data_IF_916301795256
#
_entry.id   IF_916301795256
#
_cell.length_a   1.000
_cell.length_b   1.000
_cell.length_c   1.000
_cell.angle_alpha   90.00
_cell.angle_beta   90.00
_cell.angle_gamma   90.00
#
_symmetry.space_group_name_H-M   'P 1'
#
loop_
_entity.id
_entity.type
_entity.pdbx_description
1 polymer ?
#
# COMPACT_ATOMS: atom_id res chain seq x y z
N UNK A 1 32.20 -6.59 -5.10
CA UNK A 1 31.98 -5.77 -4.30
C UNK A 1 30.75 -6.12 -3.56
N UNK A 2 30.66 -5.99 -2.35
CA UNK A 2 28.78 -6.11 -2.13
C UNK A 2 28.49 -4.67 -2.16
N UNK A 3 26.80 -5.48 -3.20
CA UNK A 3 26.34 -3.94 -3.19
C UNK A 3 25.45 -3.50 -1.63
N UNK A 4 26.45 -2.49 -0.96
CA UNK A 4 25.75 -1.72 -0.05
C UNK A 4 24.54 -1.57 -0.29
N UNK A 5 23.31 -1.83 0.00
CA UNK A 5 22.03 -1.50 -0.06
C UNK A 5 21.87 -0.25 1.11
N UNK A 6 21.79 0.82 0.63
CA UNK A 6 21.21 2.20 1.34
C UNK A 6 20.07 1.93 2.29
N UNK A 7 20.61 2.48 3.41
CA UNK A 7 19.10 1.99 4.21
C UNK A 7 19.71 3.68 4.95
N UNK A 8 17.67 4.49 5.19
CA UNK A 8 17.93 5.08 6.57
C UNK A 8 16.69 4.33 7.36
N UNK A 9 16.77 5.30 8.50
CA UNK A 9 15.70 4.90 9.64
C UNK A 9 14.47 5.84 9.63
N UNK A 10 13.32 5.30 9.53
CA UNK A 10 12.35 5.88 9.07
C UNK A 10 12.31 7.24 10.51
N UNK A 11 10.98 7.90 10.47
CA UNK A 11 11.01 8.48 11.81
C UNK A 11 9.54 8.14 12.52
N UNK A 12 8.60 6.76 12.03
CA UNK A 12 7.54 6.08 12.38
C UNK A 12 7.25 4.58 12.40
N UNK A 13 8.34 4.20 13.25
CA UNK A 13 8.22 3.43 13.70
C UNK A 13 9.38 2.40 13.09
N UNK A 14 9.79 0.53 13.06
CA UNK A 14 11.05 0.13 13.10
C UNK A 14 11.23 -0.33 11.37
N UNK A 15 10.63 0.22 10.72
CA UNK A 15 11.12 -0.04 9.29
C UNK A 15 12.25 0.96 8.69
N UNK A 16 13.55 0.62 8.35
CA UNK A 16 14.20 0.56 7.79
C UNK A 16 14.34 1.03 6.16
N UNK A 17 14.51 2.30 5.85
CA UNK A 17 14.11 2.15 4.21
C UNK A 17 15.23 2.18 3.37
N UNK A 18 15.05 1.01 2.63
CA UNK A 18 16.10 0.80 2.09
C UNK A 18 15.68 1.08 0.61
N UNK A 19 16.56 2.03 -0.74
CA UNK A 19 16.19 2.22 -1.86
C UNK A 19 15.42 1.40 -2.42
N UNK A 20 15.58 0.02 -2.56
CA UNK A 20 14.37 -0.86 -3.27
C UNK A 20 12.97 -0.44 -3.34
N UNK A 21 12.78 -0.23 -2.09
CA UNK A 21 11.09 0.46 -1.77
C UNK A 21 10.96 1.98 -2.98
N UNK A 22 12.03 2.79 -2.90
CA UNK A 22 11.90 3.96 -4.04
C UNK A 22 12.27 3.44 -5.18
N UNK A 23 12.92 2.08 -5.42
CA UNK A 23 12.30 1.69 -6.84
C UNK A 23 11.36 1.00 -7.15
N UNK A 24 10.86 0.13 -6.19
CA UNK A 24 9.14 -0.29 -6.45
C UNK A 24 8.14 1.20 -6.26
N UNK A 25 8.29 2.06 -5.97
CA UNK A 25 7.53 3.32 -5.88
C UNK A 25 7.88 3.42 -7.74
N UNK A 26 8.82 3.63 -7.95
CA UNK A 26 8.67 4.05 -9.35
C UNK A 26 8.64 2.55 -10.22
N UNK A 27 8.56 1.95 -10.60
CA UNK A 27 8.59 0.54 -11.27
C UNK A 27 6.86 0.20 -11.03
N UNK A 28 6.07 0.84 -9.87
CA UNK A 28 4.85 0.70 -9.93
C UNK A 28 3.98 1.97 -10.81
N UNK A 29 4.76 2.91 -10.34
CA UNK A 29 4.59 4.38 -10.37
C UNK A 29 3.28 4.73 -9.75
N UNK A 30 3.87 4.69 -8.43
CA UNK A 30 2.84 4.91 -7.09
C UNK A 30 3.10 6.21 -6.41
N UNK A 31 3.31 7.35 -7.08
CA UNK A 31 3.30 8.58 -7.04
C UNK A 31 2.24 9.48 -8.11
N UNK A 32 2.07 11.09 -7.51
CA UNK A 32 1.68 11.79 -8.32
C UNK A 32 2.35 11.89 -9.17
N UNK A 33 1.38 11.93 -10.82
CA UNK A 33 2.45 11.86 -12.26
C UNK A 33 1.96 13.32 -12.48
N UNK A 34 1.00 14.03 -12.46
CA UNK A 34 0.66 15.21 -12.49
C UNK A 34 1.79 16.23 -12.46
N UNK A 35 1.82 16.77 -13.58
CA UNK A 35 2.88 18.31 -13.25
C UNK A 35 4.37 18.02 -12.46
N UNK A 36 4.93 16.72 -13.12
CA UNK A 36 6.42 16.61 -12.71
C UNK A 36 6.88 17.88 -13.21
N UNK A 37 8.21 18.09 -12.71
CA UNK A 37 9.37 18.58 -12.85
C UNK A 37 10.57 18.01 -12.62
N UNK A 38 11.20 18.53 -13.36
CA UNK A 38 12.92 18.49 -13.18
C UNK A 38 13.57 19.61 -11.62
N UNK A 39 14.44 19.57 -11.27
CA UNK A 39 15.04 20.18 -10.37
C UNK A 39 15.34 21.27 -10.95
N UNK A 40 15.71 21.31 -12.66
CA UNK A 40 15.88 22.47 -12.84
C UNK A 40 14.50 23.60 -13.49
N UNK A 41 13.49 22.98 -13.07
CA UNK A 41 11.94 23.56 -13.45
C UNK A 41 11.15 23.11 -14.95
N UNK A 42 12.32 21.92 -15.60
CA UNK A 42 11.50 22.04 -16.58
C UNK A 42 10.49 20.78 -16.61
N UNK A 43 9.24 21.44 -17.35
CA UNK A 43 8.25 19.74 -17.01
C UNK A 43 8.54 18.67 -17.69
N UNK A 44 8.24 17.57 -16.69
CA UNK A 44 8.97 15.86 -17.01
C UNK A 44 7.67 15.29 -17.33
N UNK A 45 7.34 14.87 -18.45
CA UNK A 45 6.48 13.36 -18.11
C UNK A 45 6.86 12.02 -17.94
N UNK A 46 6.13 10.82 -17.69
CA UNK A 46 6.46 9.71 -17.71
C UNK A 46 6.13 9.01 -18.92
N UNK A 47 6.87 8.45 -19.86
CA UNK A 47 5.72 8.18 -21.32
C UNK A 47 6.00 6.71 -20.47
N UNK A 48 6.93 6.09 -20.23
CA UNK A 48 7.43 4.44 -20.07
C UNK A 48 8.34 4.28 -18.64
N UNK A 49 7.94 3.87 -17.83
CA UNK A 49 8.81 3.49 -16.36
C UNK A 49 9.98 2.49 -16.84
N UNK A 50 10.03 2.02 -17.50
CA UNK A 50 11.07 1.13 -18.00
C UNK A 50 11.04 -0.26 -17.46
N UNK A 51 12.35 -1.39 -17.52
CA UNK A 51 12.37 -2.87 -17.49
C UNK A 51 13.42 -2.55 -16.38
N UNK A 52 13.05 -3.38 -15.05
CA UNK A 52 13.32 -2.77 -13.78
C UNK A 52 15.14 -4.17 -14.29
N UNK A 53 15.99 -3.56 -13.76
CA UNK A 53 17.40 -3.98 -13.93
C UNK A 53 17.76 -4.53 -12.37
N UNK A 54 17.84 -6.11 -12.31
CA UNK A 54 18.14 -6.58 -11.57
C UNK A 54 19.94 -6.98 -10.98
N UNK A 55 20.43 -6.76 -12.10
CA UNK A 55 21.90 -6.87 -12.29
C UNK A 55 22.69 -5.54 -12.27
N UNK A 56 23.86 -5.77 -12.48
CA UNK A 56 24.83 -4.04 -12.40
C UNK A 56 24.11 -3.24 -13.41
N UNK A 57 24.36 -2.24 -12.89
CA UNK A 57 24.20 -1.09 -13.57
C UNK A 57 22.80 -0.27 -13.60
N UNK A 58 22.25 0.99 -14.03
CA UNK A 58 21.19 1.59 -13.78
C UNK A 58 20.12 0.73 -13.34
N UNK A 59 19.22 1.02 -12.42
CA UNK A 59 18.09 0.70 -11.79
C UNK A 59 16.81 0.26 -13.12
N UNK A 60 16.84 1.34 -13.78
CA UNK A 60 15.64 0.64 -15.02
C UNK A 60 16.27 1.04 -16.37
N UNK A 61 16.11 0.45 -17.37
CA UNK A 61 16.43 0.49 -18.71
C UNK A 61 15.25 0.63 -19.63
N UNK A 62 15.52 1.44 -20.20
CA UNK A 62 14.24 1.45 -21.55
C UNK A 62 13.18 2.64 -21.34
N UNK A 63 13.58 3.16 -20.59
CA UNK A 63 12.85 4.49 -20.11
C UNK A 63 12.40 5.37 -21.02
N UNK A 64 10.98 6.04 -20.79
CA UNK A 64 10.85 7.09 -22.15
C UNK A 64 10.28 8.04 -21.81
N UNK A 65 10.83 9.26 -21.23
CA UNK A 65 10.34 10.83 -20.56
C UNK A 65 10.33 11.58 -21.91
N UNK A 66 8.97 12.81 -21.42
CA UNK A 66 9.48 13.79 -21.92
C UNK A 66 10.03 14.83 -21.39
N UNK A 67 10.62 15.53 -21.72
CA UNK A 67 11.12 16.86 -21.14
C UNK A 67 10.83 18.04 -22.25
N UNK A 68 9.62 18.83 -21.09
CA UNK A 68 9.26 19.96 -22.20
C UNK A 68 8.30 19.75 -23.66
N UNK A 69 8.09 18.54 -23.31
CA UNK A 69 7.32 17.55 -25.01
C UNK A 69 8.61 16.99 -26.05
N UNK A 70 9.64 17.08 -25.60
CA UNK A 70 10.97 16.71 -26.37
C UNK A 70 11.25 15.14 -25.86
N UNK A 71 10.64 14.36 -26.32
CA UNK A 71 11.04 12.77 -26.27
C UNK A 71 12.90 12.31 -26.27
N UNK A 72 12.65 11.43 -24.95
CA UNK A 72 14.15 11.33 -24.54
C UNK A 72 13.91 9.97 -24.28
N UNK A 73 14.56 8.73 -24.49
CA UNK A 73 15.00 7.62 -24.21
C UNK A 73 16.45 7.33 -23.83
N UNK A 74 16.30 6.47 -22.82
CA UNK A 74 17.45 5.95 -22.07
C UNK A 74 17.27 5.41 -20.43
N UNK A 75 17.80 5.16 -19.69
CA UNK A 75 17.81 4.48 -18.11
C UNK A 75 17.87 5.85 -17.38
N UNK A 76 17.21 4.98 -16.29
CA UNK A 76 16.47 5.33 -15.04
C UNK A 76 17.69 4.81 -13.87
N UNK A 77 17.86 5.76 -13.06
CA UNK A 77 18.79 5.88 -11.35
C UNK A 77 18.40 6.06 -10.67
N UNK A 78 18.36 5.50 -9.17
CA UNK A 78 17.51 5.84 -8.12
C UNK A 78 18.19 5.99 -6.69
N UNK A 79 18.62 6.92 -6.04
CA UNK A 79 19.24 7.23 -4.66
C UNK A 79 18.22 7.95 -3.49
N UNK A 80 18.83 7.62 -2.08
CA UNK A 80 17.95 8.91 -1.42
C UNK A 80 18.43 10.27 -1.88
N UNK A 81 19.91 10.41 -1.96
CA UNK A 81 20.51 11.62 -2.14
C UNK A 81 20.97 12.11 -3.68
N UNK A 82 21.12 13.27 -4.18
CA UNK A 82 21.49 13.96 -5.42
C UNK A 82 23.30 13.24 -5.74
N UNK A 83 24.09 13.00 -3.80
CA UNK A 83 25.53 13.05 -3.95
C UNK A 83 25.79 11.53 -4.16
N UNK A 84 24.60 10.94 -3.45
CA UNK A 84 24.97 8.93 -4.04
C UNK A 84 25.62 8.49 -5.34
N UNK A 85 25.05 9.74 -6.44
CA UNK A 85 25.61 9.30 -7.46
C UNK A 85 27.20 9.33 -7.41
N UNK A 86 27.98 10.33 -6.96
CA UNK A 86 29.01 10.14 -6.71
C UNK A 86 30.10 9.39 -6.01
N UNK A 87 29.01 8.92 -4.97
CA UNK A 87 29.74 8.47 -4.08
C UNK A 87 29.70 7.13 -4.64
N UNK A 88 28.51 6.21 -5.48
CA UNK A 88 28.83 5.09 -5.78
C UNK A 88 29.92 4.84 -7.29
N UNK A 89 30.54 6.31 -7.64
CA UNK A 89 31.46 6.57 -8.35
C UNK A 89 30.43 6.05 -9.93
N UNK A 90 29.32 6.88 -10.49
CA UNK A 90 28.59 6.30 -11.46
C UNK A 90 29.00 6.74 -12.79
N UNK A 91 29.76 8.34 -12.48
CA UNK A 91 30.16 9.01 -13.66
C UNK A 91 31.39 8.30 -13.88
N UNK A 92 31.92 7.31 -13.57
CA UNK A 92 33.16 7.24 -14.40
C UNK A 92 32.88 5.66 -14.64
N UNK A 93 31.60 5.21 -14.62
CA UNK A 93 31.16 3.63 -14.96
C UNK A 93 30.75 3.12 -16.39
N UNK A 94 31.34 2.73 -17.37
CA UNK A 94 30.36 2.77 -19.01
C UNK A 94 29.08 2.20 -18.65
N UNK A 95 28.25 1.46 -18.01
CA UNK A 95 27.48 0.59 -17.70
C UNK A 95 26.21 2.00 -17.61
N UNK A 96 26.47 3.01 -16.76
CA UNK A 96 25.89 4.00 -16.53
C UNK A 96 25.96 5.44 -17.30
N UNK A 97 26.56 5.08 -18.80
CA UNK A 97 26.37 6.14 -19.73
C UNK A 97 24.91 6.52 -20.75
N UNK A 98 23.74 5.50 -20.54
CA UNK A 98 22.79 6.04 -21.09
C UNK A 98 21.59 5.99 -20.23
N UNK A 99 22.16 7.04 -19.14
CA UNK A 99 21.38 7.42 -17.68
C UNK A 99 21.11 8.70 -18.25
N UNK A 100 19.31 9.12 -18.42
CA UNK A 100 19.11 10.39 -18.64
C UNK A 100 18.35 10.69 -17.35
N UNK A 101 18.05 10.22 -16.44
CA UNK A 101 16.81 10.69 -15.36
C UNK A 101 17.86 10.33 -14.16
N UNK A 102 18.26 11.06 -13.15
CA UNK A 102 18.48 10.75 -11.94
C UNK A 102 17.23 10.78 -10.83
N UNK A 103 16.85 9.72 -10.40
CA UNK A 103 15.48 9.71 -9.47
C UNK A 103 16.38 10.32 -8.19
N UNK A 104 15.97 11.23 -7.02
CA UNK A 104 16.26 11.01 -5.50
C UNK A 104 14.99 11.56 -4.60
N UNK A 105 15.12 10.82 -3.88
CA UNK A 105 14.28 10.94 -2.60
C UNK A 105 13.65 12.41 -2.17
N UNK A 106 15.25 12.85 -1.69
CA UNK A 106 15.80 13.75 -0.95
C UNK A 106 16.20 15.38 -1.98
N UNK A 107 15.59 16.28 -2.08
CA UNK A 107 16.47 17.85 -2.82
C UNK A 107 17.39 17.59 -2.08
N UNK A 108 18.32 18.54 -2.97
CA UNK A 108 19.59 18.58 -2.26
C UNK A 108 19.78 19.74 -0.99
N UNK A 109 20.19 19.37 -0.05
CA UNK A 109 19.99 20.34 1.17
C UNK A 109 20.63 21.90 1.17
N UNK A 110 21.85 22.45 -0.12
CA UNK A 110 21.79 23.91 -0.42
C UNK A 110 20.63 24.36 -0.76
N UNK A 111 19.71 23.38 -1.44
CA UNK A 111 18.83 24.19 -2.10
C UNK A 111 19.21 24.05 -3.44
N UNK A 112 20.72 24.31 -4.07
CA UNK A 112 20.96 24.31 -5.36
C UNK A 112 21.20 23.19 -6.12
N UNK A 113 20.27 23.23 -7.49
CA UNK A 113 20.48 21.92 -8.24
C UNK A 113 21.58 21.76 -8.86
N UNK A 114 22.28 20.52 -8.63
CA UNK A 114 23.29 20.36 -9.42
C UNK A 114 23.40 19.45 -10.35
N UNK A 115 23.95 19.75 -11.28
CA UNK A 115 24.29 19.20 -12.85
C UNK A 115 25.08 18.18 -12.35
N UNK A 116 24.41 16.89 -12.66
CA UNK A 116 25.01 15.41 -12.80
C UNK A 116 25.74 15.00 -14.06
N UNK A 117 26.25 14.95 -14.60
CA UNK A 117 26.80 14.45 -15.96
C UNK A 117 26.91 12.72 -15.82
N UNK A 118 26.47 11.84 -16.96
CA UNK A 118 26.08 10.43 -16.79
C UNK A 118 28.13 10.05 -17.61
N UNK A 119 28.27 8.63 -17.57
CA UNK A 119 29.17 8.60 -17.94
C UNK A 119 30.05 8.87 -19.20
N UNK A 120 29.49 9.65 -20.31
CA UNK A 120 29.71 10.03 -21.28
C UNK A 120 29.91 11.84 -21.43
N UNK A 121 29.62 12.03 -20.10
CA UNK A 121 29.46 13.79 -20.03
C UNK A 121 28.47 14.38 -20.20
N UNK A 122 27.49 13.86 -20.45
CA UNK A 122 26.02 14.46 -20.55
C UNK A 122 25.12 14.37 -19.83
N UNK A 123 24.55 16.15 -19.45
CA UNK A 123 23.67 16.09 -18.61
C UNK A 123 22.27 15.32 -18.17
N UNK A 124 22.31 15.01 -17.21
CA UNK A 124 21.51 14.14 -16.38
C UNK A 124 20.57 15.26 -16.31
N UNK A 125 18.68 14.78 -16.28
CA UNK A 125 17.78 15.71 -15.60
C UNK A 125 17.92 15.16 -13.53
N UNK A 126 17.64 15.47 -13.26
CA UNK A 126 17.22 15.19 -12.14
C UNK A 126 15.89 15.07 -11.56
N UNK A 127 15.09 14.25 -10.91
CA UNK A 127 13.57 14.31 -10.35
C UNK A 127 13.47 14.41 -8.61
N UNK A 128 13.76 15.09 -8.26
CA UNK A 128 12.95 15.12 -6.49
C UNK A 128 11.24 14.18 -6.16
N UNK A 129 11.79 13.31 -5.76
CA UNK A 129 10.48 12.17 -5.36
C UNK A 129 9.73 12.48 -4.94
N UNK A 130 10.06 13.21 -3.24
CA UNK A 130 9.55 13.59 -1.79
C UNK A 130 8.61 14.20 -1.96
N UNK A 131 8.12 15.20 -2.98
CA UNK A 131 6.87 16.01 -3.12
C UNK A 131 5.43 15.38 -3.70
N UNK A 132 6.09 14.11 -4.47
CA UNK A 132 5.11 13.84 -5.51
C UNK A 132 4.52 12.47 -4.73
N UNK A 133 4.74 11.71 -3.48
CA UNK A 133 4.25 10.67 -3.12
C UNK A 133 3.06 10.95 -2.71
N UNK A 134 2.35 9.60 -3.23
CA UNK A 134 0.96 9.53 -2.45
C UNK A 134 0.76 9.07 -1.36
N UNK A 135 1.77 8.51 -0.72
CA UNK A 135 1.37 7.92 1.25
C UNK A 135 2.86 8.77 1.40
N UNK A 136 2.90 7.80 3.02
CA UNK A 136 4.24 8.53 3.60
C UNK A 136 5.51 7.64 3.63
N UNK A 137 6.43 7.37 3.34
CA UNK A 137 7.13 6.72 2.82
C UNK A 137 7.36 5.60 3.73
N UNK A 138 7.52 5.83 5.60
CA UNK A 138 7.15 4.90 5.99
C UNK A 138 6.33 3.59 5.82
N UNK A 139 4.75 4.02 5.55
CA UNK A 139 4.13 3.45 5.28
C UNK A 139 4.21 2.58 3.64
N UNK A 140 4.83 2.84 2.79
CA UNK A 140 5.61 1.79 1.73
C UNK A 140 6.58 1.13 2.07
N UNK A 141 7.62 1.14 3.18
CA UNK A 141 8.12 0.40 3.36
C UNK A 141 7.35 -0.63 4.57
N UNK A 142 6.85 -0.83 5.44
CA UNK A 142 5.66 -1.06 6.04
C UNK A 142 4.74 -2.30 5.08
N UNK A 143 4.06 -1.52 4.21
CA UNK A 143 3.64 -2.38 3.27
C UNK A 143 4.53 -3.52 2.52
N UNK A 144 5.69 -2.97 1.61
CA UNK A 144 6.50 -4.02 1.92
C UNK A 144 7.49 -5.12 2.39
N UNK A 145 7.71 -4.55 3.83
CA UNK A 145 7.88 -5.40 4.83
C UNK A 145 6.60 -6.59 5.04
N UNK A 146 5.64 -6.23 5.25
CA UNK A 146 4.65 -7.10 5.45
C UNK A 146 4.18 -7.81 4.23
N UNK A 147 4.25 -7.62 2.91
CA UNK A 147 4.35 -8.71 1.75
C UNK A 147 5.34 -9.61 2.00
N UNK A 148 6.76 -9.04 2.07
CA UNK A 148 7.62 -10.17 1.94
C UNK A 148 7.31 -11.28 3.41
N UNK A 149 6.77 -10.74 4.52
CA UNK A 149 6.70 -11.54 5.73
C UNK A 149 5.24 -12.27 5.47
N UNK A 150 4.40 -12.20 4.64
CA UNK A 150 3.49 -12.93 3.92
C UNK A 150 3.66 -13.92 3.08
N UNK A 151 4.36 -13.37 1.81
CA UNK A 151 5.13 -14.52 1.31
C UNK A 151 5.82 -15.57 1.80
N UNK A 152 6.26 -15.11 2.60
CA UNK A 152 7.45 -16.54 3.66
C UNK A 152 6.37 -17.35 4.44
N UNK A 153 5.92 -16.83 5.16
CA UNK A 153 4.09 -17.77 5.91
C UNK A 153 3.83 -18.60 4.71
N UNK A 154 3.42 -17.83 3.81
CA UNK A 154 2.82 -19.01 2.89
C UNK A 154 3.79 -20.19 2.24
N UNK A 155 4.92 -20.18 2.40
CA UNK A 155 5.69 -20.55 1.75
C UNK A 155 5.92 -22.03 2.88
N UNK A 156 5.70 -21.78 4.11
CA UNK A 156 6.16 -22.43 5.33
C UNK A 156 4.96 -22.78 5.96
N UNK A 157 4.82 -24.29 5.91
CA UNK A 157 3.96 -24.51 7.13
C UNK A 157 3.88 -24.90 8.43
N UNK A 158 5.28 -24.95 9.08
CA UNK A 158 5.59 -24.94 10.09
C UNK A 158 5.72 -23.42 10.61
N UNK A 159 5.88 -22.21 10.03
CA UNK A 159 6.36 -21.25 10.64
C UNK A 159 5.78 -20.20 11.28
N UNK A 160 4.81 -20.36 11.40
CA UNK A 160 3.50 -20.18 12.41
C UNK A 160 3.88 -20.83 13.68
N UNK A 161 3.98 -22.27 13.96
CA UNK A 161 3.84 -22.88 15.41
C UNK A 161 5.34 -22.57 15.49
N UNK A 162 6.35 -22.20 14.90
CA UNK A 162 7.49 -22.14 15.28
C UNK A 162 7.93 -20.40 15.98
N UNK A 163 6.86 -19.71 15.38
CA UNK A 163 7.06 -18.56 15.66
C UNK A 163 6.24 -18.57 17.16
N UNK A 164 5.17 -19.16 17.47
CA UNK A 164 4.62 -19.32 18.66
C UNK A 164 4.75 -20.27 19.98
N UNK A 165 5.95 -20.79 19.08
CA UNK A 165 7.07 -22.38 19.93
C UNK A 165 7.16 -21.75 21.93
N UNK A 166 7.43 -20.45 21.39
CA UNK A 166 8.08 -19.55 22.64
C UNK A 166 7.08 -19.60 23.60
N UNK A 167 6.14 -19.10 23.21
CA UNK A 167 4.92 -18.27 23.67
C UNK A 167 4.02 -19.38 24.49
N UNK A 168 3.38 -19.56 25.84
CA UNK A 168 2.88 -20.69 26.71
C UNK A 168 1.40 -20.63 25.84
N UNK A 169 0.22 -21.27 25.71
CA UNK A 169 -0.44 -20.99 24.51
C UNK A 169 -1.50 -20.95 25.09
N UNK A 170 -1.45 -20.54 26.47
CA UNK A 170 -2.77 -19.70 27.65
C UNK A 170 -2.55 -18.35 26.92
N UNK A 171 -1.17 -17.97 26.51
CA UNK A 171 -1.29 -16.51 26.48
C UNK A 171 -0.93 -15.88 24.58
N UNK A 172 -0.49 -17.23 24.08
CA UNK A 172 -0.67 -16.69 22.23
C UNK A 172 -1.58 -15.93 21.72
N UNK A 173 -3.20 -15.96 22.17
CA UNK A 173 -4.19 -14.97 21.51
C UNK A 173 -3.71 -13.38 22.45
N UNK A 174 -3.51 -13.33 23.89
CA UNK A 174 -3.30 -11.93 24.14
C UNK A 174 -1.84 -11.45 23.59
N UNK A 175 -0.95 -12.12 23.49
CA UNK A 175 0.16 -11.44 22.41
C UNK A 175 -0.51 -11.34 20.76
N UNK A 176 -0.90 -11.84 20.36
CA UNK A 176 -1.72 -11.65 19.13
C UNK A 176 -2.15 -10.34 18.89
N UNK A 177 -3.28 -10.32 19.97
CA UNK A 177 -4.51 -9.18 20.00
C UNK A 177 -3.51 -7.82 20.52
N UNK A 178 -1.69 -8.02 21.23
CA UNK A 178 -1.25 -6.93 21.32
C UNK A 178 -0.88 -6.37 19.89
N UNK A 179 -0.04 -7.54 19.36
CA UNK A 179 0.41 -6.89 17.94
C UNK A 179 -0.85 -6.55 17.06
N UNK A 180 -1.46 -6.79 16.88
CA UNK A 180 -2.98 -6.82 16.70
C UNK A 180 -2.88 -5.21 16.61
N UNK A 181 -3.26 -4.93 17.98
CA UNK A 181 -3.34 -3.30 18.27
C UNK A 181 -2.32 -2.49 17.72
N UNK A 182 -1.07 -2.63 17.50
CA UNK A 182 0.30 -2.11 17.36
C UNK A 182 -0.40 -1.70 16.01
N UNK A 183 -0.74 -2.85 15.01
CA UNK A 183 -0.81 -2.51 13.68
C UNK A 183 -2.17 -2.16 13.24
N UNK A 184 -3.25 -2.04 14.14
CA UNK A 184 -4.50 -0.98 14.28
C UNK A 184 -3.96 0.35 14.33
N UNK A 185 -3.15 0.87 15.48
CA UNK A 185 -2.43 2.10 15.42
C UNK A 185 -1.61 2.84 14.06
N UNK A 186 -1.23 2.35 14.09
CA UNK A 186 -0.20 2.29 12.67
C UNK A 186 -1.46 2.82 11.40
N UNK A 187 -2.30 1.80 11.40
CA UNK A 187 -3.57 2.15 9.77
C UNK A 187 -3.98 3.25 9.83
N UNK A 188 -4.57 3.24 11.49
CA UNK A 188 -5.38 4.51 11.82
C UNK A 188 -4.38 5.34 12.01
N UNK A 189 -3.14 5.87 12.44
CA UNK A 189 -2.51 7.25 11.94
C UNK A 189 -1.97 7.66 10.77
N UNK A 190 -1.88 6.44 9.66
CA UNK A 190 -1.78 7.05 8.12
C UNK A 190 -2.83 7.54 7.42
N UNK A 191 -4.17 6.41 7.86
CA UNK A 191 -5.86 6.88 7.27
C UNK A 191 -6.04 8.39 7.92
N UNK A 192 -5.59 8.83 9.02
CA UNK A 192 -5.68 9.76 9.72
C UNK A 192 -5.31 11.11 9.12
N UNK A 193 -3.96 10.75 8.34
CA UNK A 193 -2.64 12.18 8.23
C UNK A 193 -3.61 11.71 6.52
N UNK A 194 -3.87 10.99 5.74
CA UNK A 194 -4.16 11.12 4.25
C UNK A 194 -5.60 11.90 4.46
N UNK A 195 -6.74 11.44 5.31
CA UNK A 195 -7.55 11.85 5.29
C UNK A 195 -7.40 13.53 5.42
N UNK A 196 -6.48 13.90 6.39
CA UNK A 196 -6.61 15.49 6.86
C UNK A 196 -6.03 16.06 5.23
N UNK A 197 -4.91 15.71 4.62
CA UNK A 197 -4.60 16.39 3.23
C UNK A 197 -5.79 15.97 2.38
N UNK A 198 -6.36 15.10 2.83
CA UNK A 198 -7.19 15.27 0.73
C UNK A 198 -8.90 15.38 1.22
N UNK A 199 -8.99 15.60 2.51
CA UNK A 199 -10.63 15.38 2.74
C UNK A 199 -11.20 14.44 2.83
N UNK A 200 -12.35 14.04 3.02
CA UNK A 200 -13.45 13.13 3.75
C UNK A 200 -13.71 12.43 1.68
N UNK A 201 -14.47 13.08 1.33
CA UNK A 201 -14.76 12.61 -0.32
C UNK A 201 -13.67 12.18 -1.16
N UNK A 202 -12.66 12.86 -1.36
CA UNK A 202 -11.35 12.34 -2.05
C UNK A 202 -10.61 11.20 -1.36
N UNK A 203 -10.68 11.26 -0.03
CA UNK A 203 -9.78 9.97 0.55
C UNK A 203 -10.57 9.12 0.48
N UNK A 204 -12.01 9.10 0.51
CA UNK A 204 -12.97 7.32 0.42
C UNK A 204 -12.66 7.18 -0.95
N UNK A 205 -12.79 7.98 -2.17
CA UNK A 205 -12.45 7.77 -3.53
C UNK A 205 -11.00 6.67 -4.00
N UNK A 206 -10.28 7.38 -3.15
CA UNK A 206 -8.95 7.11 -3.18
C UNK A 206 -8.78 5.38 -2.92
N UNK A 207 -8.98 5.62 -1.53
CA UNK A 207 -9.03 4.28 -0.44
C UNK A 207 -9.49 3.03 -1.27
N UNK A 208 -11.04 3.28 -1.56
CA UNK A 208 -11.42 2.36 -2.22
C UNK A 208 -11.03 1.99 -3.78
N UNK A 209 -10.63 2.61 -4.56
CA UNK A 209 -10.24 2.38 -5.48
C UNK A 209 -8.40 1.49 -5.77
N UNK A 210 -7.80 2.23 -4.81
CA UNK A 210 -6.69 1.35 -4.22
C UNK A 210 -6.90 0.20 -3.58
N UNK A 211 -7.64 -0.07 -2.89
CA UNK A 211 -8.27 -1.33 -2.45
C UNK A 211 -8.39 -1.99 -3.42
N UNK A 212 -9.54 -1.77 -4.62
CA UNK A 212 -9.46 -2.46 -5.36
C UNK A 212 -8.53 -2.79 -6.58
N UNK A 213 -7.57 -2.30 -6.39
CA UNK A 213 -6.56 -2.69 -7.58
C UNK A 213 -5.39 -3.55 -7.06
N UNK A 214 -6.16 -3.92 -5.69
CA UNK A 214 -4.97 -4.90 -4.84
C UNK A 214 -3.53 -4.29 -4.73
N UNK A 215 -2.36 -5.22 -4.60
CA UNK A 215 -1.31 -4.79 -4.50
C UNK A 215 -0.32 -4.56 -5.99
N UNK A 216 -0.95 -4.79 -7.25
CA UNK A 216 -0.24 -4.84 -8.61
C UNK A 216 -0.89 -4.13 -8.85
N UNK A 217 -2.47 -3.25 -8.69
CA UNK A 217 -2.48 -2.12 -9.53
C UNK A 217 -3.04 -1.13 -9.12
N UNK A 218 -2.73 -1.04 -7.60
CA UNK A 218 -3.06 -0.34 -6.33
C UNK A 218 -2.94 1.58 -7.19
N UNK A 219 -1.38 1.82 -7.47
CA UNK A 219 -0.68 3.12 -8.45
C UNK A 219 -2.23 3.59 -9.25
N UNK A 220 -2.27 2.36 -10.28
CA UNK A 220 -2.96 2.87 -11.73
C UNK A 220 -4.47 3.21 -11.50
N UNK A 221 -4.87 2.47 -9.95
CA UNK A 221 -6.58 2.81 -9.61
C UNK A 221 -6.63 4.07 -8.95
N UNK A 222 -5.03 4.33 -8.13
CA UNK A 222 -4.76 5.64 -7.15
C UNK A 222 -4.73 6.46 -8.09
N UNK A 223 -4.25 6.45 -9.32
CA UNK A 223 -3.67 7.55 -10.61
C UNK A 223 -4.97 8.15 -11.03
N UNK A 224 -6.06 7.19 -11.25
CA UNK A 224 -7.51 7.33 -11.62
C UNK A 224 -8.28 8.33 -10.63
N UNK A 225 -8.36 7.70 -9.21
CA UNK A 225 -8.78 8.82 -8.54
C UNK A 225 -8.53 9.79 -8.41
N UNK A 226 -7.23 9.65 -8.71
CA UNK A 226 -6.62 11.74 -8.40
C UNK A 226 -7.14 12.84 -9.57
N UNK A 227 -7.21 11.91 -10.86
CA UNK A 227 -7.37 12.65 -12.08
C UNK A 227 -8.86 12.68 -12.38
N UNK A 228 -9.58 11.62 -12.10
CA UNK A 228 -10.90 11.77 -12.26
C UNK A 228 -12.01 11.68 -10.97
N UNK A 229 -12.86 12.67 -10.64
CA UNK A 229 -13.69 12.60 -9.90
C UNK A 229 -14.51 11.81 -10.33
N UNK A 230 -15.68 11.40 -8.63
CA UNK A 230 -16.72 10.59 -8.66
C UNK A 230 -17.74 11.03 -9.91
N UNK A 231 -18.16 12.34 -9.84
CA UNK A 231 -19.37 12.69 -10.67
C UNK A 231 -18.95 12.71 -12.67
N UNK A 232 -17.12 12.88 -12.37
CA UNK A 232 -16.77 12.52 -13.81
C UNK A 232 -16.16 11.07 -14.20
N UNK A 233 -16.54 10.10 -13.21
CA UNK A 233 -16.28 8.76 -13.04
C UNK A 233 -17.93 7.97 -13.93
N UNK A 234 -18.45 8.51 -13.39
CA UNK A 234 -20.49 8.38 -13.67
C UNK A 234 -20.50 8.46 -15.12
N UNK A 235 -20.17 9.55 -15.70
CA UNK A 235 -20.23 9.69 -17.48
C UNK A 235 -19.07 8.61 -17.88
N UNK A 236 -18.58 7.94 -17.67
CA UNK A 236 -17.34 6.84 -18.18
C UNK A 236 -17.63 5.87 -17.76
N UNK A 237 -17.35 4.85 -18.85
CA UNK A 237 -17.41 3.27 -18.72
C UNK A 237 -16.08 2.89 -18.57
N UNK A 238 -16.28 1.89 -17.71
CA UNK A 238 -15.17 1.16 -17.19
C UNK A 238 -13.85 0.71 -18.48
N UNK A 239 -13.97 0.31 -19.96
CA UNK A 239 -13.15 0.82 -20.66
C UNK A 239 -12.43 1.74 -20.98
N UNK A 240 -13.07 3.24 -21.29
CA UNK A 240 -12.77 4.70 -21.27
C UNK A 240 -11.42 4.85 -20.32
N UNK A 241 -11.78 4.41 -18.40
CA UNK A 241 -11.30 4.38 -17.59
C UNK A 241 -9.98 3.20 -17.40
N UNK A 242 -9.63 2.36 -18.26
CA UNK A 242 -8.74 1.30 -18.49
C UNK A 242 -7.92 1.78 -18.97
N UNK A 243 -8.36 2.21 -20.22
CA UNK A 243 -7.80 2.84 -21.32
C UNK A 243 -6.54 4.05 -21.08
N UNK A 244 -7.62 4.89 -19.93
CA UNK A 244 -6.90 5.87 -19.32
C UNK A 244 -5.15 6.10 -18.44
N UNK A 245 -5.21 5.01 -18.07
CA UNK A 245 -3.80 3.87 -17.89
C UNK A 245 -3.56 2.87 -18.36
N UNK A 246 -3.69 3.22 -19.60
CA UNK A 246 -3.08 1.84 -20.74
C UNK A 246 -1.18 1.69 -20.66
N UNK A 247 -0.83 0.42 -20.40
CA UNK A 247 0.89 0.37 -19.93
C UNK A 247 0.80 0.29 -18.58
N UNK A 248 -0.15 0.83 -17.57
CA UNK A 248 0.41 0.79 -16.43
C UNK A 248 -0.42 0.02 -16.03
N UNK A 249 -1.22 -0.86 -16.33
CA UNK A 249 -2.36 -2.01 -15.76
C UNK A 249 -1.41 -3.59 -15.69
N UNK A 250 -0.77 -4.36 -14.61
CA UNK A 250 -0.21 -5.07 -14.35
C UNK A 250 -1.51 -6.40 -14.28
N UNK A 251 -1.17 -6.99 -15.45
CA UNK A 251 -2.55 -8.11 -16.18
C UNK A 251 -1.83 -9.58 -15.61
N UNK A 252 -0.94 -9.96 -15.34
CA UNK A 252 -0.82 -11.37 -15.10
C UNK A 252 0.85 -11.17 -13.86
N UNK A 253 0.61 -12.04 -12.52
CA UNK A 253 -0.59 -12.76 -12.81
C UNK A 253 -1.62 -12.39 -11.97
N UNK A 254 -2.94 -12.34 -12.64
CA UNK A 254 -4.23 -12.09 -11.92
C UNK A 254 -5.31 -12.91 -12.29
N UNK A 255 -5.89 -13.31 -11.35
CA UNK A 255 -7.21 -14.02 -11.33
C UNK A 255 -7.91 -13.06 -12.56
N UNK A 256 -9.27 -13.45 -13.36
CA UNK A 256 -9.86 -13.16 -14.08
C UNK A 256 -11.10 -12.25 -13.60
N UNK A 257 -11.34 -12.81 -12.45
CA UNK A 257 -12.05 -11.91 -11.36
C UNK A 257 -11.57 -10.61 -10.78
N UNK A 258 -10.18 -10.49 -10.75
CA UNK A 258 -9.32 -9.38 -10.36
C UNK A 258 -8.96 -8.57 -11.35
N UNK A 259 -9.24 -9.07 -12.54
CA UNK A 259 -8.55 -7.93 -13.38
C UNK A 259 -9.37 -6.49 -13.92
N UNK A 260 -8.49 -5.47 -14.10
CA UNK A 260 -9.05 -3.96 -13.28
C UNK A 260 -9.85 -3.47 -13.79
N UNK A 261 -10.64 -3.53 -15.05
CA UNK A 261 -11.96 -3.75 -15.88
C UNK A 261 -13.36 -4.05 -14.96
N UNK A 262 -12.79 -5.07 -14.54
CA UNK A 262 -14.28 -6.01 -13.76
C UNK A 262 -13.63 -4.79 -12.70
N UNK A 263 -13.23 -4.21 -11.89
CA UNK A 263 -13.23 -4.04 -10.82
C UNK A 263 -13.79 -2.49 -10.59
N UNK A 264 -13.12 -1.61 -11.95
CA UNK A 264 -13.92 -0.65 -12.37
C UNK A 264 -14.99 -0.24 -12.51
N UNK A 265 -15.53 -1.80 -13.18
CA UNK A 265 -16.80 -1.54 -13.73
C UNK A 265 -17.46 -1.92 -12.32
N UNK A 266 -17.33 -2.35 -10.96
CA UNK A 266 -17.84 -2.78 -9.48
C UNK A 266 -17.85 -1.65 -9.09
N UNK A 267 -16.88 -0.50 -9.19
CA UNK A 267 -16.81 0.84 -8.90
C UNK A 267 -17.67 1.42 -9.38
N UNK A 268 -17.84 1.56 -10.53
CA UNK A 268 -18.92 2.41 -11.59
C UNK A 268 -20.01 1.87 -11.10
N UNK A 269 -20.71 1.01 -10.94
CA UNK A 269 -21.89 0.11 -10.60
C UNK A 269 -21.97 0.49 -8.95
N UNK A 270 -20.98 1.58 -8.27
CA UNK A 270 -21.38 1.88 -6.72
C UNK A 270 -21.66 3.08 -6.69
N UNK A 271 -21.26 3.53 -7.91
CA UNK A 271 -21.47 5.38 -7.83
C UNK A 271 -23.30 5.22 -8.39
N UNK A 272 -23.32 4.42 -9.40
CA UNK A 272 -24.45 4.70 -10.20
C UNK A 272 -25.81 4.26 -9.18
N UNK A 273 -25.75 2.96 -8.23
CA UNK A 273 -26.40 2.53 -7.26
C UNK A 273 -26.80 3.22 -5.82
N UNK A 274 -25.50 4.01 -5.29
CA UNK A 274 -25.74 4.45 -4.37
C UNK A 274 -24.56 6.02 -4.96
N UNK A 275 -25.03 7.12 -5.19
CA UNK A 275 -24.08 8.11 -5.87
C UNK A 275 -23.25 8.61 -3.97
N UNK A 276 -24.82 8.85 -3.15
CA UNK A 276 -24.07 9.23 -1.50
C UNK A 276 -23.55 8.15 -0.71
N UNK A 277 -22.60 7.32 -1.42
CA UNK A 277 -22.33 6.10 -0.61
C UNK A 277 -21.07 6.53 0.81
N UNK A 278 -20.51 8.04 -0.11
CA UNK A 278 -19.79 8.83 1.36
C UNK A 278 -19.89 9.17 2.49
N UNK A 279 -21.11 9.96 2.36
CA UNK A 279 -21.91 10.58 3.15
C UNK A 279 -22.58 9.30 4.22
N UNK A 280 -23.66 8.39 3.24
CA UNK A 280 -23.94 7.49 4.39
C UNK A 280 -22.72 6.19 4.55
N UNK A 281 -21.37 6.45 4.26
CA UNK A 281 -20.11 5.79 5.01
C UNK A 281 -19.95 6.48 6.31
N UNK A 282 -19.41 7.63 6.13
CA UNK A 282 -19.49 8.99 7.29
C UNK A 282 -20.16 8.72 8.44
N UNK A 283 -21.84 8.88 8.21
CA UNK A 283 -22.53 8.41 9.12
C UNK A 283 -22.70 7.09 9.56
N UNK A 284 -22.60 6.34 9.00
CA UNK A 284 -22.31 4.74 9.54
C UNK A 284 -21.73 4.16 11.02
N UNK A 285 -20.82 5.20 11.12
CA UNK A 285 -20.28 5.62 12.46
C UNK A 285 -20.98 5.39 13.78
N UNK A 286 -22.35 5.62 13.91
CA UNK A 286 -23.24 5.69 14.47
C UNK A 286 -24.00 4.31 15.06
N UNK A 287 -23.85 3.49 13.95
CA UNK A 287 -24.12 1.74 13.96
C UNK A 287 -23.26 1.27 15.19
N UNK A 288 -22.08 1.76 15.33
CA UNK A 288 -20.76 1.12 16.02
C UNK A 288 -21.02 1.77 17.47
N UNK A 289 -21.49 0.55 18.56
CA UNK A 289 -21.51 1.08 19.64
C UNK A 289 -20.02 0.99 20.49
N UNK A 290 -20.00 1.81 21.85
CA UNK A 290 -19.00 2.38 22.66
C UNK A 290 -18.75 0.37 23.30
N UNK A 291 -17.70 0.29 23.33
CA UNK A 291 -17.32 -1.13 23.41
C UNK A 291 -16.79 -0.98 25.50
N UNK A 292 -17.41 -1.20 26.22
CA UNK A 292 -17.26 -1.10 27.79
C UNK A 292 -16.17 -1.72 28.43
N UNK A 293 -16.55 -3.28 27.57
CA UNK A 293 -16.12 -4.39 27.80
C UNK A 293 -15.79 -5.27 27.38
N UNK A 294 -14.38 -4.93 26.64
CA UNK A 294 -13.56 -5.89 25.40
C UNK A 294 -13.33 -7.44 26.34
N UNK A 295 -13.98 -8.36 25.11
CA UNK A 295 -13.88 -9.31 25.18
C UNK A 295 -12.79 -10.29 24.20
N UNK A 296 -11.82 -11.06 24.46
CA UNK A 296 -10.77 -11.43 23.32
C UNK A 296 -11.08 -12.54 22.45
N UNK A 297 -12.30 -13.04 22.89
CA UNK A 297 -13.67 -13.99 22.44
C UNK A 297 -14.21 -13.65 20.96
N UNK A 298 -13.64 -14.11 19.67
CA UNK A 298 -14.32 -13.41 18.97
C UNK A 298 -15.64 -13.96 19.00
N UNK A 299 -16.59 -15.01 18.68
CA UNK A 299 -17.38 -15.35 18.37
C UNK A 299 -18.23 -14.48 19.59
N UNK A 300 -17.81 -14.57 21.12
CA UNK A 300 -18.75 -13.59 21.87
C UNK A 300 -19.19 -12.17 21.64
N UNK A 301 -17.80 -11.92 21.07
CA UNK A 301 -17.89 -10.29 20.82
C UNK A 301 -19.04 -10.10 19.61
N UNK A 302 -18.69 -11.15 18.46
CA UNK A 302 -19.67 -11.14 17.05
C UNK A 302 -21.28 -10.79 17.70
N UNK A 303 -21.59 -11.94 18.52
CA UNK A 303 -22.92 -12.16 18.88
C UNK A 303 -23.51 -10.69 19.76
N UNK A 304 -22.45 -10.35 20.72
CA UNK A 304 -22.97 -9.24 21.62
C UNK A 304 -23.05 -7.80 21.00
N UNK A 305 -22.24 -7.35 19.70
CA UNK A 305 -21.87 -6.39 19.24
C UNK A 305 -22.80 -6.31 17.63
N UNK A 306 -23.73 -7.43 17.81
CA UNK A 306 -24.49 -7.74 16.60
C UNK A 306 -23.40 -7.10 15.28
N UNK A 307 -22.13 -7.96 15.27
CA UNK A 307 -21.17 -7.62 14.08
C UNK A 307 -22.05 -7.72 12.96
N UNK A 308 -22.80 -8.80 12.94
CA UNK A 308 -23.47 -9.48 11.52
C UNK A 308 -24.31 -8.09 10.73
N UNK A 309 -25.03 -7.36 11.77
CA UNK A 309 -25.97 -6.19 11.51
C UNK A 309 -24.71 -5.42 10.70
N UNK A 310 -24.09 -4.82 11.62
CA UNK A 310 -23.50 -4.13 10.92
C UNK A 310 -22.52 -3.90 9.92
N UNK A 311 -21.84 -5.81 9.76
CA UNK A 311 -21.58 -6.17 8.24
C UNK A 311 -22.30 -6.25 7.31
N UNK A 312 -23.79 -6.32 7.33
CA UNK A 312 -24.52 -7.08 6.39
C UNK A 312 -25.37 -5.11 6.02
N UNK A 313 -25.29 -4.31 6.64
CA UNK A 313 -25.53 -2.60 6.44
C UNK A 313 -24.58 -2.31 5.43
N UNK A 314 -23.22 -2.35 5.71
CA UNK A 314 -22.39 -2.03 5.16
C UNK A 314 -22.50 -2.43 3.64
N UNK A 315 -22.66 -3.79 3.21
CA UNK A 315 -22.45 -4.40 2.05
C UNK A 315 -23.79 -3.65 1.14
N UNK A 316 -24.79 -4.28 2.17
CA UNK A 316 -25.68 -3.85 1.39
C UNK A 316 -26.86 -1.84 1.24
N UNK A 317 -26.16 -1.27 2.26
CA UNK A 317 -26.86 0.13 1.88
C UNK A 317 -25.45 0.98 1.54
N UNK A 318 -24.32 0.37 2.45
CA UNK A 318 -22.93 1.53 2.10
C UNK A 318 -22.60 1.03 0.81
N UNK A 319 -22.41 0.02 0.03
CA UNK A 319 -21.62 -0.29 -1.12
C UNK A 319 -22.90 -1.21 -1.70
N UNK A 320 -24.34 -1.29 -1.60
CA UNK A 320 -25.25 -1.44 -2.21
C UNK A 320 -25.11 -2.77 -3.21
N UNK A 321 -24.24 -3.96 -2.66
CA UNK A 321 -24.33 -5.08 -3.09
C UNK A 321 -23.10 -5.41 -3.98
N UNK A 322 -22.30 -3.99 -4.56
CA UNK A 322 -21.62 -4.19 -5.74
C UNK A 322 -20.30 -5.03 -5.38
N UNK A 323 -19.70 -4.94 -3.43
CA UNK A 323 -18.70 -5.35 -3.44
C UNK A 323 -19.13 -6.51 -2.42
N UNK A 324 -18.07 -7.73 -2.79
CA UNK A 324 -18.76 -8.86 -2.28
C UNK A 324 -17.70 -10.29 -1.88
N UNK A 325 -17.44 -10.94 -0.99
CA UNK A 325 -17.03 -11.69 -0.92
C UNK A 325 -15.05 -11.23 -0.17
N UNK A 326 -14.22 -11.43 0.14
CA UNK A 326 -12.79 -11.58 0.70
C UNK A 326 -12.63 -10.01 -0.09
N UNK A 327 -12.85 -9.61 -1.05
CA UNK A 327 -12.68 -8.18 -1.35
C UNK A 327 -13.23 -6.82 -0.43
N UNK A 328 -14.50 -7.66 -0.28
CA UNK A 328 -15.28 -7.01 0.62
C UNK A 328 -14.69 -6.47 1.96
N UNK A 329 -14.38 -7.94 2.55
CA UNK A 329 -13.81 -8.05 3.92
C UNK A 329 -12.06 -7.14 4.08
N UNK A 330 -11.48 -7.39 2.78
CA UNK A 330 -10.43 -6.41 2.95
C UNK A 330 -10.53 -5.17 2.87
N UNK A 331 -11.52 -4.07 1.75
CA UNK A 331 -12.18 -3.13 1.75
C UNK A 331 -12.60 -2.50 3.21
N UNK A 332 -13.27 -3.39 3.88
CA UNK A 332 -13.43 -3.16 5.86
C UNK A 332 -12.29 -3.03 6.48
N UNK A 333 -10.97 -3.75 6.54
CA UNK A 333 -9.91 -4.06 7.15
C UNK A 333 -8.82 -3.49 6.75
N UNK A 334 -8.64 -3.21 5.97
CA UNK A 334 -7.95 -2.23 5.27
C UNK A 334 -7.88 -0.24 4.91
N UNK A 335 -8.98 -0.04 4.55
CA UNK A 335 -9.68 0.87 4.39
C UNK A 335 -10.72 1.42 5.45
N UNK A 336 -11.39 0.89 5.18
CA UNK A 336 -13.20 2.00 5.96
C UNK A 336 -13.02 1.66 7.30
N UNK A 337 -12.89 0.57 7.80
CA UNK A 337 -12.69 1.02 9.55
C UNK A 337 -11.37 1.60 9.93
N UNK A 338 -10.41 1.94 9.36
CA UNK A 338 -9.24 2.98 9.96
C UNK A 338 -9.80 4.42 9.61
N UNK A 339 -10.41 4.70 8.53
CA UNK A 339 -10.89 5.88 7.76
C UNK A 339 -12.19 6.08 8.99
N UNK A 340 -12.55 5.58 9.26
CA UNK A 340 -13.64 5.66 10.16
C UNK A 340 -13.39 5.81 11.32
N UNK A 341 -12.39 5.28 12.30
CA UNK A 341 -11.85 5.79 13.02
C UNK A 341 -10.88 6.98 13.28
N UNK A 342 -10.20 7.73 12.27
CA UNK A 342 -9.97 9.07 11.90
C UNK A 342 -11.07 10.13 12.42
N UNK A 343 -12.38 9.70 11.83
CA UNK A 343 -13.76 10.69 11.89
C UNK A 343 -14.17 10.94 13.26
N UNK A 344 -13.88 10.01 14.08
CA UNK A 344 -14.80 9.81 15.13
C UNK A 344 -13.54 9.42 16.58
N UNK A 345 -14.28 9.73 17.92
CA UNK A 345 -13.35 9.44 19.35
C UNK A 345 -13.37 7.73 19.79
N UNK A 346 -14.30 7.05 18.98
CA UNK A 346 -14.47 5.78 19.19
C UNK A 346 -13.35 5.39 19.03
N UNK A 347 -12.92 3.91 20.04
CA UNK A 347 -12.14 3.09 19.23
C UNK A 347 -12.50 1.92 18.76
N UNK A 348 -12.51 2.07 17.47
CA UNK A 348 -13.19 1.07 16.51
C UNK A 348 -12.04 -0.42 16.31
N UNK A 349 -10.91 -0.76 17.42
CA UNK A 349 -10.02 -2.05 17.58
C UNK A 349 -10.94 -3.42 17.29
N UNK A 350 -12.62 -3.35 18.85
CA UNK A 350 -12.78 -4.60 18.57
C UNK A 350 -13.65 -4.91 17.59
N UNK A 351 -13.62 -4.20 16.39
CA UNK A 351 -14.77 -4.03 15.16
C UNK A 351 -13.79 -4.71 13.94
N UNK A 352 -12.81 -4.07 14.04
CA UNK A 352 -11.51 -4.56 13.36
C UNK A 352 -10.92 -5.93 13.80
N UNK A 353 -10.69 -6.00 14.90
CA UNK A 353 -9.95 -7.05 15.16
C UNK A 353 -11.05 -8.31 15.09
N UNK A 354 -12.20 -8.28 15.77
CA UNK A 354 -13.02 -9.33 15.30
C UNK A 354 -13.80 -9.46 13.91
N UNK A 355 -13.52 -8.51 12.59
CA UNK A 355 -13.84 -8.80 11.85
C UNK A 355 -13.07 -9.63 11.04
N UNK A 356 -14.29 -10.03 9.73
CA UNK A 356 -14.21 -11.24 8.84
C UNK A 356 -12.75 -10.72 7.90
N UNK A 357 -11.78 -12.19 7.86
CA UNK A 357 -10.93 -12.29 7.00
C UNK A 357 -10.90 -11.76 5.90
N UNK A 358 -9.75 -10.69 5.75
CA UNK A 358 -10.14 -10.46 4.09
C UNK A 358 -9.02 -11.22 3.46
N UNK A 359 -8.53 -11.11 2.27
CA UNK A 359 -7.20 -12.03 1.53
C UNK A 359 -6.01 -11.91 2.53
N UNK A 360 -5.79 -13.22 2.61
CA UNK A 360 -4.66 -14.40 3.31
C UNK A 360 -3.88 -15.27 2.64
N UNK A 361 -2.93 -15.73 2.56
CA UNK A 361 -2.62 -17.25 2.58
C UNK A 361 -3.30 -17.97 3.13
N UNK A 362 -3.48 -19.43 2.59
CA UNK A 362 -4.81 -20.27 2.40
C UNK A 362 -3.92 -21.25 3.46
N UNK A 363 -2.59 -21.08 3.99
CA UNK A 363 -2.33 -21.80 5.00
C UNK A 363 -2.62 -21.49 6.47
N UNK A 364 -2.87 -20.15 6.61
CA UNK A 364 -2.46 -19.17 7.80
C UNK A 364 -3.52 -19.75 8.82
N UNK A 365 -4.73 -20.34 8.63
CA UNK A 365 -5.71 -20.67 8.74
C UNK A 365 -5.28 -21.65 9.65
N UNK A 366 -4.80 -23.13 8.86
CA UNK A 366 -4.60 -24.57 9.51
C UNK A 366 -3.30 -24.49 10.41
N UNK A 367 -2.21 -23.48 10.11
CA UNK A 367 -1.31 -23.28 10.61
C UNK A 367 -1.85 -22.66 12.34
N UNK A 368 -2.42 -21.43 12.87
CA UNK A 368 -3.48 -21.45 13.62
C UNK A 368 -4.16 -21.91 14.23
N UNK A 369 -4.73 -23.01 13.50
CA UNK A 369 -5.53 -24.03 14.35
C UNK A 369 -4.83 -25.42 14.76
N UNK A 370 -3.18 -25.89 13.85
CA UNK A 370 -2.35 -26.36 14.16
C UNK A 370 -1.33 -25.61 15.62
N UNK A 371 -1.47 -24.83 16.01
CA UNK A 371 -0.90 -24.09 17.20
C UNK A 371 -1.61 -23.73 18.15
N UNK A 372 -2.91 -24.46 18.65
CA UNK A 372 -3.81 -24.48 19.74
C UNK A 372 -4.69 -22.97 19.62
N UNK A 373 -4.57 -22.01 18.45
CA UNK A 373 -5.22 -20.21 18.36
C UNK A 373 -6.80 -20.52 18.06
N UNK A 374 -7.12 -21.33 17.20
CA UNK A 374 -8.23 -21.26 16.54
C UNK A 374 -8.93 -22.17 17.82
N UNK A 375 -10.46 -21.90 17.89
CA UNK A 375 -11.77 -22.45 18.66
C UNK A 375 -12.96 -22.35 17.80
N UNK A 376 -13.79 -23.03 18.96
CA UNK A 376 -15.31 -23.04 18.66
C UNK A 376 -15.50 -21.16 18.58
N UNK A 377 -14.94 -20.52 19.80
CA UNK A 377 -15.15 -19.80 20.77
C UNK A 377 -14.27 -18.04 19.59
N UNK A 378 -12.90 -19.11 19.33
CA UNK A 378 -12.20 -18.28 18.34
C UNK A 378 -12.40 -18.42 17.30
N UNK A 379 -12.90 -18.58 16.11
CA UNK A 379 -13.04 -18.57 14.76
C UNK A 379 -11.87 -17.58 14.08
N UNK A 380 -11.19 -17.74 13.12
CA UNK A 380 -10.55 -16.80 11.87
C UNK A 380 -11.02 -15.80 12.17
N UNK A 381 -10.32 -14.71 12.78
CA UNK A 381 -10.55 -13.42 12.34
C UNK A 381 -9.31 -12.15 11.73
N UNK A 382 -9.98 -11.04 11.42
CA UNK A 382 -8.77 -10.01 10.96
C UNK A 382 -7.64 -10.08 12.12
N UNK A 383 -7.71 -9.43 13.20
CA UNK A 383 -6.87 -9.25 13.83
C UNK A 383 -6.35 -10.62 14.35
N UNK A 384 -6.38 -11.81 14.51
CA UNK A 384 -5.29 -12.76 14.43
C UNK A 384 -4.27 -13.06 13.47
N UNK A 385 -4.80 -12.51 12.30
CA UNK A 385 -3.86 -12.21 11.34
C UNK A 385 -3.11 -11.34 11.34
N UNK A 386 -3.61 -10.03 11.22
CA UNK A 386 -2.57 -9.17 11.51
C UNK A 386 -1.59 -8.65 12.66
N UNK A 387 -1.81 -9.79 13.86
CA UNK A 387 -1.05 -9.74 14.62
C UNK A 387 0.10 -10.98 14.70
N UNK A 388 -0.12 -12.11 13.69
CA UNK A 388 0.64 -12.68 13.27
C UNK A 388 1.74 -12.32 12.38
N UNK A 389 1.05 -11.48 11.54
CA UNK A 389 2.10 -10.99 10.24
C UNK A 389 3.04 -9.88 11.53
N UNK A 390 2.34 -8.94 12.21
CA UNK A 390 3.51 -8.40 12.80
C UNK A 390 4.36 -8.70 13.65
N UNK A 391 4.01 -10.21 14.20
CA UNK A 391 4.75 -10.65 15.17
C UNK A 391 6.05 -11.27 14.66
N UNK A 392 5.68 -11.98 13.28
CA UNK A 392 7.14 -12.21 12.81
C UNK A 392 7.80 -11.28 12.10
N UNK A 393 7.19 -10.12 11.64
CA UNK A 393 7.87 -8.89 11.26
C UNK A 393 8.98 -8.19 12.61
N UNK A 394 8.67 -8.94 13.41
CA UNK A 394 9.54 -7.73 14.63
C UNK A 394 10.31 -9.43 14.81
N UNK A 395 10.01 -10.49 14.81
CA UNK A 395 11.01 -11.64 15.12
C UNK A 395 11.95 -11.57 14.09
N UNK A 396 11.73 -11.22 13.15
CA UNK A 396 12.30 -11.55 11.48
C UNK A 396 14.20 -10.37 11.17
N UNK A 397 13.19 -9.48 12.48
CA UNK A 397 14.35 -8.40 12.34
C UNK A 397 15.11 -8.60 13.78
N UNK A 398 14.67 -9.15 14.73
CA UNK A 398 15.51 -9.20 15.85
C UNK A 398 16.58 -10.47 15.39
N UNK A 399 16.03 -11.43 14.45
CA UNK A 399 17.40 -12.20 14.15
C UNK A 399 18.42 -11.78 13.09
N UNK A 400 18.23 -10.82 12.47
CA UNK A 400 19.12 -9.93 12.00
C UNK A 400 19.95 -8.76 12.91
N UNK A 401 19.79 -8.44 13.93
CA UNK A 401 20.62 -7.59 14.50
C UNK A 401 21.35 -8.85 15.15
#
# INVERSE_FOLDING_TARGET
MKNIVAEIQGSYGPVNLAERVLQKIWCSGDFRRDNLKTCTGEKLEIVKFGEWNKLDGPDFKNVEILIDNIKICGDVEIHFYENDWNLHQHGGNAAYRNVILHVVLFPNPSGTPKITENSRGDSMKTLVLLPYLNRDLEEYALDEALVAVEMQLEKSESGIAELLADIPERERIDVLRERARERWQQKCFFSKKRLTEAGWTQFCHQIVLETLGLKHNRAAMSHLAQRFSTTTMLGMSAENLFNAEAGNWKSFPIRPANHPKNRLAQYLKLLEKNPDWQTMLKASVAHFQKIENATKWTQIFRKQSQLKRIHDYFKEQVFAGTLTGTRFETLMVDAILPALAGTTERDLFEYWFHWNLGDAPANIQKSLKNANVLSREMPMSNGLFQGVILLELQKSRSRKK
#
